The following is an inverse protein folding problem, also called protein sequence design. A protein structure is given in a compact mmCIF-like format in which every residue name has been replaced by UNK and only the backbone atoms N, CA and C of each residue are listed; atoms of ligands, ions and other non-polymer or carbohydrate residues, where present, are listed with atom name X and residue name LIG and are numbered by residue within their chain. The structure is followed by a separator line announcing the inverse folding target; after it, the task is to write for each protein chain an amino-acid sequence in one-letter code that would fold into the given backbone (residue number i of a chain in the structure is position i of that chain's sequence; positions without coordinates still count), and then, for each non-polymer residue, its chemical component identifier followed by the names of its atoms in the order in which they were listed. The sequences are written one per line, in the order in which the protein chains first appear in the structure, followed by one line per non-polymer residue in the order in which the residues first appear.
data_IF_122304175102
#
_entry.id   IF_122304175102
#
_cell.length_a   1.000
_cell.length_b   1.000
_cell.length_c   1.000
_cell.angle_alpha   90.00
_cell.angle_beta   90.00
_cell.angle_gamma   90.00
#
_symmetry.space_group_name_H-M   'P 1'
#
loop_
_entity.id
_entity.type
_entity.pdbx_description
1 polymer ?
#
# COMPACT_ATOMS: atom_id res chain seq x y z
N UNK A 1 -8.26 3.44 -1.89
CA UNK A 1 -7.43 2.89 -0.77
C UNK A 1 -7.45 1.65 -1.45
N UNK A 2 -7.79 0.59 -1.26
CA UNK A 2 -7.30 -0.87 -1.28
C UNK A 2 -6.58 -0.75 -2.63
N UNK A 3 -6.69 -0.55 -3.57
CA UNK A 3 -6.10 -0.49 -4.94
C UNK A 3 -4.67 -0.08 -4.66
N UNK A 4 -4.38 1.13 -4.02
CA UNK A 4 -3.59 1.90 -3.51
C UNK A 4 -2.46 0.81 -2.52
N UNK A 5 -2.97 0.46 -1.49
CA UNK A 5 -1.92 -0.23 -0.80
C UNK A 5 -2.26 -2.05 -1.77
N UNK A 6 -2.44 -2.46 -2.52
CA UNK A 6 -1.87 -3.73 -3.25
C UNK A 6 -0.78 -2.89 -4.43
N UNK A 7 -0.83 -1.71 -5.08
CA UNK A 7 0.10 -1.29 -5.93
C UNK A 7 1.59 -0.63 -4.64
N UNK A 8 1.41 -0.61 -3.59
CA UNK A 8 2.57 -0.37 -2.69
C UNK A 8 3.26 -2.33 -2.44
N UNK A 9 2.20 -3.41 -1.83
CA UNK A 9 2.48 -4.44 -1.77
C UNK A 9 3.43 -5.07 -2.92
N UNK A 10 2.94 -4.69 -4.52
CA UNK A 10 3.26 -5.16 -5.52
C UNK A 10 4.50 -4.55 -5.99
N UNK A 11 4.76 -3.25 -5.46
CA UNK A 11 6.24 -2.76 -5.52
C UNK A 11 7.07 -3.35 -4.30
N UNK A 12 6.55 -3.98 -3.57
CA UNK A 12 7.63 -4.05 -2.09
C UNK A 12 8.70 -5.13 -3.02
N UNK A 13 10.06 -5.54 -2.37
CA UNK A 13 10.90 -6.63 -2.43
C UNK A 13 10.36 -7.49 -2.27
N UNK A 14 9.75 -7.72 -1.18
CA UNK A 14 9.51 -9.13 -0.46
C UNK A 14 7.63 -9.78 -0.56
N UNK A 15 7.47 -10.86 -0.98
CA UNK A 15 6.09 -10.70 -0.77
C UNK A 15 5.59 -9.85 -1.84
N UNK A 16 5.87 -9.67 -2.89
CA UNK A 16 5.19 -8.39 -3.87
C UNK A 16 4.30 -9.45 -4.75
N UNK A 17 4.07 -10.79 -4.81
CA UNK A 17 2.81 -11.62 -5.40
C UNK A 17 1.89 -11.83 -4.79
N UNK A 18 1.70 -11.55 -3.61
CA UNK A 18 1.11 -11.44 -2.53
C UNK A 18 -0.27 -10.63 -2.50
N UNK A 19 -1.72 -10.55 -2.59
CA UNK A 19 -2.27 -9.41 -2.47
C UNK A 19 -3.00 -9.13 -1.18
N UNK A 20 -2.71 -7.62 -0.67
CA UNK A 20 -3.38 -7.37 0.54
C UNK A 20 -4.62 -7.61 0.70
N UNK A 21 -5.31 -7.90 1.49
CA UNK A 21 -6.41 -8.23 1.72
C UNK A 21 -7.04 -7.21 3.59
N UNK A 22 -8.16 -6.59 3.82
CA UNK A 22 -8.33 -6.51 5.06
C UNK A 22 -8.35 -7.41 6.22
N UNK A 23 -7.76 -7.11 7.29
CA UNK A 23 -7.70 -8.29 8.53
C UNK A 23 -7.79 -7.39 9.41
N UNK A 24 -8.31 -8.26 11.14
CA UNK A 24 -9.22 -7.77 11.94
C UNK A 24 -7.20 -7.41 12.74
N UNK A 25 -7.00 -6.84 12.42
CA UNK A 25 -5.74 -6.14 13.44
C UNK A 25 -5.76 -6.16 14.66
N UNK A 26 -5.06 -6.75 15.54
CA UNK A 26 -5.07 -6.29 16.91
C UNK A 26 -5.31 -5.07 17.59
N UNK A 27 -5.94 -4.47 18.10
CA UNK A 27 -6.11 -3.01 18.95
C UNK A 27 -6.76 -2.19 17.73
N UNK A 28 -7.31 -2.60 16.92
CA UNK A 28 -8.24 -1.63 15.99
C UNK A 28 -9.22 -2.22 16.40
N UNK A 29 -10.38 -1.22 16.31
CA UNK A 29 -11.54 -1.75 16.17
C UNK A 29 -12.46 -1.51 14.97
N UNK A 30 -11.65 -1.69 13.85
CA UNK A 30 -12.19 -2.18 12.04
C UNK A 30 -11.27 -3.23 11.63
N UNK A 31 -11.44 -3.46 10.50
CA UNK A 31 -10.58 -3.99 9.83
C UNK A 31 -9.46 -3.05 8.98
N UNK A 32 -7.81 -3.38 9.30
CA UNK A 32 -7.08 -2.83 8.26
C UNK A 32 -6.61 -3.39 7.26
N UNK A 33 -6.40 -2.62 6.12
CA UNK A 33 -5.64 -3.50 5.28
C UNK A 33 -4.17 -2.69 5.42
N UNK A 34 -3.02 -3.78 4.80
CA UNK A 34 -1.80 -3.50 5.36
C UNK A 34 -1.10 -3.99 3.77
N UNK A 35 0.04 -3.24 2.99
CA UNK A 35 1.15 -3.49 2.57
C UNK A 35 2.56 -3.40 3.36
N UNK A 36 3.25 -4.73 3.68
CA UNK A 36 3.83 -4.20 4.43
C UNK A 36 4.91 -5.56 3.65
N UNK A 37 5.81 -5.56 2.57
CA UNK A 37 6.49 -5.93 1.95
C UNK A 37 7.26 -5.85 2.16
N UNK A 38 7.98 -6.20 3.54
CA UNK A 38 9.48 -5.80 4.59
C UNK A 38 10.35 -6.90 4.32
N UNK A 39 11.52 -6.90 4.46
CA UNK A 39 12.47 -7.88 4.77
C UNK A 39 12.29 -8.25 6.13
N UNK A 40 12.05 -7.17 7.09
CA UNK A 40 11.61 -7.34 8.64
C UNK A 40 10.59 -7.48 8.76
N UNK A 41 9.55 -8.26 9.27
CA UNK A 41 8.40 -8.47 9.95
C UNK A 41 7.81 -6.86 10.73
N UNK A 42 6.24 -6.49 10.02
CA UNK A 42 5.95 -5.37 11.02
C UNK A 42 7.04 -3.80 10.49
N UNK A 43 8.08 -3.90 10.07
CA UNK A 43 9.30 -2.68 9.91
C UNK A 43 8.10 -1.55 8.71
N UNK A 44 7.98 -0.35 9.89
CA UNK A 44 6.98 0.84 9.36
C UNK A 44 8.53 1.70 8.75
N UNK A 45 10.15 1.40 8.98
CA UNK A 45 10.41 2.41 7.78
C UNK A 45 11.00 1.80 6.96
N UNK A 46 10.53 0.33 6.60
CA UNK A 46 10.89 0.08 4.97
C UNK A 46 9.15 0.76 4.49
N UNK A 47 9.37 0.27 3.39
CA UNK A 47 8.49 0.92 2.71
C UNK A 47 7.26 0.26 2.70
N UNK A 48 6.18 0.68 3.05
CA UNK A 48 4.60 0.16 3.80
C UNK A 48 3.23 1.45 3.70
N UNK A 49 2.00 0.72 3.11
CA UNK A 49 1.09 1.52 3.03
C UNK A 49 -0.11 0.73 4.01
N UNK A 50 -0.82 1.52 5.15
CA UNK A 50 -1.72 0.94 5.94
C UNK A 50 -3.10 1.89 5.65
N UNK A 51 -4.44 1.02 6.45
CA UNK A 51 -5.80 2.27 6.14
C UNK A 51 -6.45 1.19 6.77
N UNK A 52 -7.35 2.40 7.58
CA UNK A 52 -8.48 1.32 8.53
C UNK A 52 -9.51 1.52 7.29
N UNK A 53 -10.40 0.67 7.74
CA UNK A 53 -11.69 0.22 6.76
C UNK A 53 -12.52 1.11 6.75
N UNK A 54 -12.62 2.61 7.00
CA UNK A 54 -14.15 3.16 7.74
C UNK A 54 -13.47 4.35 6.94
N UNK A 55 -14.48 5.30 6.85
CA UNK A 55 -14.59 7.26 6.18
C UNK A 55 -13.72 7.85 7.10
N UNK A 56 -12.60 8.53 6.28
CA UNK A 56 -12.91 9.08 4.96
C UNK A 56 -11.87 7.90 4.37
N UNK A 57 -11.60 6.66 4.82
CA UNK A 57 -10.55 5.74 3.97
C UNK A 57 -9.40 6.40 3.90
N UNK A 58 -8.51 7.02 4.35
CA UNK A 58 -7.20 7.68 4.40
C UNK A 58 -6.20 6.64 4.64
N UNK A 59 -5.63 6.38 3.93
CA UNK A 59 -4.36 6.11 3.04
C UNK A 59 -2.79 6.27 4.30
N UNK A 60 -2.67 5.70 5.55
CA UNK A 60 -0.98 6.11 5.89
C UNK A 60 0.11 5.22 4.92
N UNK A 61 0.97 6.03 4.16
CA UNK A 61 1.78 5.88 3.01
C UNK A 61 3.35 6.27 3.65
N UNK A 62 4.19 5.52 4.40
CA UNK A 62 5.38 5.93 4.86
C UNK A 62 6.71 5.05 4.85
N UNK A 63 7.89 5.37 5.51
CA UNK A 63 8.89 4.71 5.17
C UNK A 63 9.50 4.21 3.38
N UNK A 64 10.42 3.80 3.45
CA UNK A 64 11.22 3.59 2.10
C UNK A 64 12.80 3.90 2.39
N UNK A 65 13.53 2.60 2.41
CA UNK A 65 14.82 2.48 2.98
C UNK A 65 15.59 3.44 1.93
N UNK A 66 15.38 3.48 0.91
CA UNK A 66 15.62 4.41 -0.73
C UNK A 66 14.45 5.25 -0.99
N UNK A 67 14.94 6.56 -1.19
CA UNK A 67 14.20 7.56 -2.47
C UNK A 67 13.29 6.93 -3.15
N UNK A 68 14.40 6.33 -4.28
CA UNK A 68 14.18 5.46 -5.56
C UNK A 68 13.28 4.42 -5.07
N UNK A 69 13.14 3.94 -4.08
CA UNK A 69 11.79 2.10 -4.25
C UNK A 69 11.00 3.16 -3.18
N UNK A 70 11.12 4.01 -2.16
CA UNK A 70 9.57 4.55 -2.10
C UNK A 70 8.68 5.43 -3.41
N UNK A 71 9.63 6.13 -4.43
CA UNK A 71 9.05 7.09 -5.83
C UNK A 71 8.46 5.70 -6.57
N UNK A 72 9.37 4.65 -6.49
CA UNK A 72 8.90 3.51 -7.61
C UNK A 72 7.71 2.99 -6.97
N UNK A 73 6.94 2.87 -5.97
CA UNK A 73 6.35 2.25 -4.85
C UNK A 73 4.93 3.09 -5.10
N UNK A 74 5.32 4.83 -5.00
CA UNK A 74 4.29 5.91 -5.40
C UNK A 74 3.67 5.38 -6.95
N UNK A 75 4.68 5.41 -7.80
CA UNK A 75 4.08 5.06 -9.39
C UNK A 75 3.40 4.19 -9.34
N UNK A 76 4.01 2.79 -8.81
CA UNK A 76 3.35 1.68 -9.22
C UNK A 76 1.77 1.79 -8.67
N UNK A 77 1.80 1.81 -7.12
CA UNK A 77 0.39 2.41 -7.04
C UNK A 77 -0.65 3.18 -7.46
N UNK A 78 -0.25 4.74 -8.43
CA UNK A 78 -0.73 5.16 -9.72
C UNK A 78 -1.25 3.95 -10.71
N UNK A 79 -0.10 3.70 -10.91
CA UNK A 79 -0.30 2.90 -12.19
C UNK A 79 -1.34 1.59 -11.77
N UNK A 80 -1.19 1.06 -10.77
CA UNK A 80 -2.54 -0.27 -10.20
C UNK A 80 -3.81 0.60 -10.04
N UNK A 81 -3.88 1.94 -9.72
CA UNK A 81 -5.30 2.67 -9.99
C UNK A 81 -5.68 2.61 -10.93
N UNK A 82 -5.11 3.38 -12.25
CA UNK A 82 -5.57 3.22 -13.34
C UNK A 82 -5.67 1.64 -13.72
N UNK A 83 -4.95 1.10 -13.96
CA UNK A 83 -5.27 -0.81 -14.32
C UNK A 83 -6.60 -1.18 -13.80
N UNK A 84 -6.86 -0.43 -12.69
CA UNK A 84 -8.26 -0.98 -11.63
C UNK A 84 -9.75 -0.03 -12.10
N UNK A 85 -9.43 0.91 -13.48
CA UNK A 85 -9.94 1.83 -13.58
C UNK A 85 -10.58 3.05 -13.02
N UNK A 86 -10.04 3.36 -11.71
CA UNK A 86 -10.20 3.55 -10.71
C UNK A 86 -9.59 5.87 -10.51
N UNK A 87 -8.79 5.68 -11.91
CA UNK A 87 -8.17 7.16 -12.51
C UNK A 87 -7.98 7.06 -13.62
N UNK A 88 -7.60 8.35 -14.23
CA UNK A 88 -7.51 8.37 -15.51
C UNK A 88 -6.39 9.24 -15.57
N UNK A 89 -4.95 8.48 -15.87
CA UNK A 89 -3.53 9.61 -15.68
C UNK A 89 -3.08 10.21 -17.11
N UNK A 90 -4.20 9.90 -18.08
CA UNK A 90 -3.88 11.05 -19.40
C UNK A 90 -4.61 11.90 -19.14
N UNK A 91 -5.47 12.26 -18.70
CA UNK A 91 -6.48 13.27 -18.48
C UNK A 91 -6.45 13.80 -17.31
N UNK A 92 -5.13 13.78 -16.00
CA UNK A 92 -4.73 14.57 -14.77
C UNK A 92 -3.72 15.28 -15.28
#
# INVERSE_FOLDING_TARGET
MIAFCEGIQYAAPVDSHVTPTPWAMPGYDCDVIMAAGAFISGASIELSADAPMHEPYTVYFQGGLSYDHAKFGILKSLARLEEKGLIDLKNA
#
